data_IF_228153608618
#
_entry.id   IF_228153608618
#
_cell.length_a   1.000
_cell.length_b   1.000
_cell.length_c   1.000
_cell.angle_alpha   90.00
_cell.angle_beta   90.00
_cell.angle_gamma   90.00
#
_symmetry.space_group_name_H-M   'P 1'
#
loop_
_entity.id
_entity.type
_entity.pdbx_description
1 polymer ?
#
# COMPACT_ATOMS: atom_id res chain seq x y z
N UNK A 1 -21.24 7.59 -4.71
CA UNK A 1 -21.66 6.97 -3.62
C UNK A 1 -19.73 6.12 -3.88
N UNK A 2 -18.86 6.37 -3.06
CA UNK A 2 -17.70 5.80 -2.97
C UNK A 2 -16.97 6.02 -1.30
N UNK A 3 -17.66 7.45 -0.82
CA UNK A 3 -17.17 8.01 0.27
C UNK A 3 -18.19 7.05 1.50
N UNK A 4 -19.07 6.29 1.68
CA UNK A 4 -19.71 5.81 2.44
C UNK A 4 -19.12 4.70 3.42
N UNK A 5 -18.39 3.71 2.46
CA UNK A 5 -17.20 2.58 3.34
C UNK A 5 -16.09 3.04 3.88
N UNK A 6 -15.32 4.13 4.05
CA UNK A 6 -14.09 4.34 4.60
C UNK A 6 -13.16 4.30 3.92
N UNK A 7 -13.25 4.27 2.42
CA UNK A 7 -12.16 3.42 1.47
C UNK A 7 -11.68 5.10 0.90
N UNK A 8 -10.31 5.47 1.53
CA UNK A 8 -9.62 6.15 0.98
C UNK A 8 -8.55 6.28 -0.22
N UNK A 9 -8.84 6.42 -1.08
CA UNK A 9 -7.79 6.74 -2.30
C UNK A 9 -6.73 7.54 -2.27
N UNK A 10 -5.35 7.52 -2.46
CA UNK A 10 -4.22 8.32 -2.71
C UNK A 10 -3.16 8.28 -3.78
N UNK A 11 -2.96 9.23 -4.52
CA UNK A 11 -1.75 9.50 -5.32
C UNK A 11 -0.33 9.43 -4.45
N UNK A 12 -0.74 9.71 -3.23
CA UNK A 12 0.65 9.73 -2.45
C UNK A 12 1.27 8.94 -1.69
N UNK A 13 1.28 7.70 -2.39
CA UNK A 13 1.41 6.50 -1.53
C UNK A 13 2.68 6.35 -0.74
N UNK A 14 3.67 7.28 -2.01
CA UNK A 14 5.37 7.04 -0.87
C UNK A 14 5.68 8.01 -0.42
N UNK A 15 4.84 9.17 -0.10
CA UNK A 15 4.55 9.99 1.11
C UNK A 15 4.60 9.45 2.32
N UNK A 16 3.10 8.95 2.22
CA UNK A 16 2.15 8.12 3.38
C UNK A 16 2.80 7.01 4.22
N UNK A 17 3.42 6.32 3.52
CA UNK A 17 4.17 5.10 3.37
C UNK A 17 5.92 5.07 3.83
N UNK A 18 6.48 6.34 3.53
CA UNK A 18 7.51 7.12 4.10
C UNK A 18 7.93 5.93 5.07
N UNK A 19 8.99 5.50 5.62
CA UNK A 19 9.92 4.56 6.49
C UNK A 19 9.36 3.49 6.87
N UNK A 20 8.31 2.87 6.41
CA UNK A 20 7.66 1.67 6.13
C UNK A 20 8.49 0.53 5.67
N UNK A 21 9.19 0.40 4.75
CA UNK A 21 9.93 -0.30 3.76
C UNK A 21 10.71 -1.41 4.90
N UNK A 22 11.21 -0.89 5.85
CA UNK A 22 11.95 -1.80 6.74
C UNK A 22 10.79 -2.86 7.25
N UNK A 23 9.52 -3.13 7.26
CA UNK A 23 8.80 -3.82 7.67
C UNK A 23 7.96 -4.92 6.56
N UNK A 24 8.29 -4.33 5.05
CA UNK A 24 7.28 -5.06 4.31
C UNK A 24 8.46 -6.16 3.52
N UNK A 25 9.75 -6.09 4.02
CA UNK A 25 11.05 -6.63 3.13
C UNK A 25 10.84 -7.86 3.58
N UNK A 26 10.93 -8.93 2.05
CA UNK A 26 10.78 -10.48 2.46
C UNK A 26 9.32 -10.88 3.01
N UNK A 27 8.67 -9.79 2.93
CA UNK A 27 7.15 -10.26 4.16
C UNK A 27 6.14 -10.29 2.68
N UNK A 28 4.98 -10.90 3.13
CA UNK A 28 3.95 -11.04 2.30
C UNK A 28 2.93 -9.80 2.55
N UNK A 29 2.31 -9.01 1.67
CA UNK A 29 1.39 -8.07 1.68
C UNK A 29 0.36 -8.62 1.23
N UNK A 30 -0.65 -8.56 2.32
CA UNK A 30 -2.33 -8.56 1.72
C UNK A 30 -2.90 -7.16 1.94
N UNK A 31 -3.85 -6.23 1.77
CA UNK A 31 -4.45 -5.29 1.34
C UNK A 31 -6.34 -5.83 1.60
N UNK A 32 -7.18 -6.10 2.67
CA UNK A 32 -8.15 -6.59 3.07
C UNK A 32 -9.20 -5.28 2.17
N UNK A 33 -9.26 -4.10 1.78
CA UNK A 33 -9.87 -3.30 1.34
C UNK A 33 -9.68 -3.21 0.04
N UNK A 34 -8.75 -3.36 -0.60
CA UNK A 34 -8.39 -3.57 -2.04
C UNK A 34 -8.78 -2.71 -2.66
N UNK A 35 -9.15 -1.27 -2.57
CA UNK A 35 -9.31 -0.41 -3.12
C UNK A 35 -8.43 -0.06 -4.86
N UNK A 36 -8.03 1.12 -4.64
CA UNK A 36 -7.11 1.18 -5.88
C UNK A 36 -5.74 0.73 -6.06
N UNK A 37 -5.53 -0.42 -4.80
CA UNK A 37 -4.07 -1.44 -4.68
C UNK A 37 -3.14 -0.10 -4.89
N UNK A 38 -3.34 1.03 -3.98
CA UNK A 38 -2.33 2.13 -3.66
C UNK A 38 -0.94 0.93 -2.25
N UNK A 39 -1.66 0.25 -1.63
CA UNK A 39 -0.43 0.05 -0.76
C UNK A 39 0.31 -1.40 -1.44
N UNK A 40 -0.42 -1.88 -2.44
CA UNK A 40 0.06 -3.23 -3.05
C UNK A 40 0.75 -3.03 -3.63
N UNK A 41 0.69 -1.94 -4.93
CA UNK A 41 1.61 -0.98 -5.92
C UNK A 41 2.46 -0.61 -5.06
N UNK A 42 2.79 -0.07 -4.23
CA UNK A 42 3.47 0.90 -2.99
C UNK A 42 4.72 -0.34 -2.72
N UNK A 43 4.18 -1.51 -2.09
CA UNK A 43 4.61 -2.67 -1.81
C UNK A 43 5.52 -3.65 -2.79
N UNK A 44 4.88 -3.97 -3.66
CA UNK A 44 6.01 -4.32 -5.08
C UNK A 44 6.71 -3.70 -5.69
N UNK A 45 6.81 -2.04 -5.53
CA UNK A 45 7.85 -1.40 -6.11
C UNK A 45 8.94 -1.56 -4.90
N UNK A 46 8.46 -1.57 -3.41
CA UNK A 46 9.66 -1.53 -2.58
C UNK A 46 9.65 -3.14 -1.82
N UNK A 47 9.47 -4.06 -1.87
CA UNK A 47 9.84 -5.09 -1.80
C UNK A 47 10.31 -6.17 -2.43
N UNK A 48 11.26 -5.88 -3.15
CA UNK A 48 11.83 -6.37 -4.75
C UNK A 48 12.55 -7.91 -3.44
N UNK A 49 12.35 -8.94 -3.48
CA UNK A 49 13.21 -9.93 -3.12
C UNK A 49 14.37 -9.82 -4.02
N UNK A 50 15.49 -9.25 -3.58
CA UNK A 50 16.69 -10.20 -4.02
C UNK A 50 17.24 -11.09 -4.22
#
# INVERSE_FOLDING_TARGET
MKQQLGQFFTTKSNFILQGLKKFIKKEEVTDPFAGNLDLIKWAKKNSTKN
#
